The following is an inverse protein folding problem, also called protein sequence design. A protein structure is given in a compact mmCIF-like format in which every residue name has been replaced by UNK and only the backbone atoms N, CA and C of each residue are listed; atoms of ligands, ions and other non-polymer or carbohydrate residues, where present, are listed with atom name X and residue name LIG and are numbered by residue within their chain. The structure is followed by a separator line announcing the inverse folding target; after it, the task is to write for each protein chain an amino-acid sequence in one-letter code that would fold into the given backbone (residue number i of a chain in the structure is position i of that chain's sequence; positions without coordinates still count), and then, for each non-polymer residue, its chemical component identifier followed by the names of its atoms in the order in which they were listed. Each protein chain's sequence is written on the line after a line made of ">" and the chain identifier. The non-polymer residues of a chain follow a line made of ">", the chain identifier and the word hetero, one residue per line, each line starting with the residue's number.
data_IF_061828529652
#
_entry.id   IF_061828529652
#
_cell.length_a   1.000
_cell.length_b   1.000
_cell.length_c   1.000
_cell.angle_alpha   90.00
_cell.angle_beta   90.00
_cell.angle_gamma   90.00
#
_symmetry.space_group_name_H-M   'P 1'
#
loop_
_entity.id
_entity.type
_entity.pdbx_description
1 polymer ?
#
# COMPACT_ATOMS: atom_id res chain seq x y z
N UNK A 1 -36.06 -23.89 36.09
CA UNK A 1 -37.38 -24.05 36.11
C UNK A 1 -38.23 -23.82 34.74
N UNK A 2 -38.89 -24.39 33.94
CA UNK A 2 -39.93 -24.27 33.19
C UNK A 2 -39.02 -23.99 31.71
N UNK A 3 -38.87 -24.82 30.92
CA UNK A 3 -39.81 -25.58 29.66
C UNK A 3 -39.45 -24.66 28.51
N UNK A 4 -38.85 -24.94 27.46
CA UNK A 4 -39.13 -25.96 26.33
C UNK A 4 -40.96 -25.70 25.19
N UNK A 5 -40.58 -25.32 24.01
CA UNK A 5 -41.05 -26.06 23.16
C UNK A 5 -40.17 -25.76 21.27
N UNK A 6 -40.20 -26.47 20.63
CA UNK A 6 -40.12 -26.81 19.39
C UNK A 6 -41.45 -26.59 18.47
N UNK A 7 -41.47 -26.69 17.38
CA UNK A 7 -42.30 -26.90 16.34
C UNK A 7 -41.78 -27.14 15.08
N UNK A 8 -41.47 -28.61 14.43
CA UNK A 8 -41.04 -28.57 13.42
C UNK A 8 -42.43 -29.40 12.18
N UNK A 9 -42.95 -29.28 10.80
CA UNK A 9 -43.95 -29.99 10.67
C UNK A 9 -43.48 -29.55 9.20
N UNK A 10 -43.54 -29.44 7.74
CA UNK A 10 -44.11 -31.33 7.41
C UNK A 10 -44.08 -30.97 6.21
N UNK A 11 -43.77 -32.06 5.12
CA UNK A 11 -43.72 -32.44 3.92
C UNK A 11 -45.17 -32.69 3.47
N UNK A 12 -45.55 -32.15 2.39
CA UNK A 12 -46.33 -32.83 1.70
C UNK A 12 -45.97 -32.80 -0.29
N UNK A 13 -45.83 -33.83 -1.47
CA UNK A 13 -46.06 -34.29 -2.40
C UNK A 13 -47.20 -34.69 -3.04
N UNK A 14 -47.35 -34.30 -4.16
CA UNK A 14 -48.30 -34.86 -5.17
C UNK A 14 -47.78 -34.80 -6.62
N UNK A 15 -48.09 -36.02 -6.90
CA UNK A 15 -47.74 -36.81 -7.98
C UNK A 15 -49.34 -36.58 -8.76
N UNK A 16 -49.18 -36.13 -10.00
CA UNK A 16 -50.52 -36.60 -10.80
C UNK A 16 -50.35 -36.91 -12.70
N UNK A 17 -50.78 -37.75 -13.00
CA UNK A 17 -50.15 -38.48 -14.13
C UNK A 17 -51.35 -38.10 -16.05
N UNK A 18 -50.63 -37.90 -16.90
CA UNK A 18 -51.63 -37.45 -17.89
C UNK A 18 -52.81 -38.62 -18.36
N UNK A 19 -53.41 -38.32 -19.30
CA UNK A 19 -52.84 -38.53 -20.98
C UNK A 19 -53.40 -37.47 -21.69
N UNK A 20 -52.81 -37.11 -22.99
CA UNK A 20 -53.00 -37.82 -24.33
C UNK A 20 -53.80 -36.33 -24.77
N UNK A 21 -53.21 -35.43 -26.11
CA UNK A 21 -53.82 -35.64 -27.21
C UNK A 21 -52.98 -35.34 -27.91
N UNK A 22 -52.53 -36.11 -28.93
CA UNK A 22 -51.79 -36.38 -30.38
C UNK A 22 -52.78 -35.49 -31.58
N UNK A 23 -51.93 -35.01 -32.49
CA UNK A 23 -52.87 -34.88 -33.65
C UNK A 23 -51.51 -33.82 -34.58
N UNK A 24 -51.27 -34.61 -35.72
CA UNK A 24 -49.73 -34.45 -36.69
C UNK A 24 -50.08 -32.94 -37.23
N UNK A 25 -49.25 -32.98 -37.84
CA UNK A 25 -48.76 -31.81 -38.85
C UNK A 25 -47.61 -31.11 -38.83
N UNK A 26 -47.04 -31.56 -40.18
CA UNK A 26 -45.65 -31.69 -40.69
C UNK A 26 -45.26 -30.23 -41.77
N UNK A 27 -44.44 -29.13 -40.82
CA UNK A 27 -44.32 -28.66 -41.81
C UNK A 27 -42.43 -28.62 -41.41
N UNK A 28 -41.91 -28.44 -41.89
CA UNK A 28 -40.19 -28.77 -42.04
C UNK A 28 -40.14 -27.01 -41.59
N UNK A 29 -39.01 -26.62 -40.74
CA UNK A 29 -37.55 -25.84 -40.24
C UNK A 29 -36.60 -26.30 -39.41
N UNK A 30 -35.55 -26.81 -39.55
CA UNK A 30 -34.49 -27.11 -39.09
C UNK A 30 -34.05 -26.10 -37.89
N UNK A 31 -34.10 -26.59 -36.42
CA UNK A 31 -33.90 -25.58 -35.38
C UNK A 31 -32.11 -25.40 -35.63
N UNK A 32 -31.40 -24.88 -36.28
CA UNK A 32 -30.00 -24.64 -35.63
C UNK A 32 -30.30 -24.24 -34.27
N UNK A 33 -28.82 -24.61 -34.15
CA UNK A 33 -29.04 -24.63 -32.52
C UNK A 33 -28.42 -23.88 -31.79
N UNK A 34 -29.21 -22.51 -32.00
CA UNK A 34 -28.04 -21.14 -31.24
C UNK A 34 -27.75 -21.33 -29.57
N UNK A 35 -26.47 -21.18 -29.83
CA UNK A 35 -26.02 -21.17 -28.39
C UNK A 35 -26.46 -19.87 -28.10
N UNK A 36 -26.40 -19.74 -26.47
CA UNK A 36 -26.89 -19.05 -25.16
C UNK A 36 -25.90 -17.72 -25.58
N UNK A 37 -26.51 -16.60 -25.39
CA UNK A 37 -25.40 -15.39 -25.90
C UNK A 37 -24.63 -15.57 -24.69
N UNK A 38 -23.49 -15.15 -25.25
CA UNK A 38 -22.09 -15.15 -24.37
C UNK A 38 -22.26 -14.04 -23.72
N UNK A 39 -22.21 -13.70 -22.48
CA UNK A 39 -22.20 -12.78 -22.01
C UNK A 39 -20.98 -12.23 -21.79
N UNK A 40 -20.75 -11.12 -23.08
CA UNK A 40 -19.54 -10.85 -24.07
C UNK A 40 -19.10 -10.08 -22.51
N UNK A 41 -17.69 -10.50 -21.57
CA UNK A 41 -17.19 -9.81 -20.83
C UNK A 41 -16.80 -7.56 -21.43
N UNK A 42 -17.91 -7.24 -21.32
CA UNK A 42 -17.81 -5.26 -21.41
C UNK A 42 -16.33 -5.23 -21.49
N UNK A 43 -15.50 -5.73 -22.41
CA UNK A 43 -14.14 -4.93 -22.73
C UNK A 43 -14.32 -3.43 -22.55
N UNK A 44 -14.60 -2.75 -20.97
CA UNK A 44 -13.75 -1.24 -21.12
C UNK A 44 -12.82 -0.64 -21.59
N UNK A 45 -13.68 -0.39 -23.14
CA UNK A 45 -12.60 0.62 -24.11
C UNK A 45 -11.70 1.66 -23.06
N UNK A 46 -10.58 1.01 -22.72
CA UNK A 46 -9.74 2.06 -21.85
C UNK A 46 -9.16 2.86 -23.09
N UNK A 47 -9.79 4.60 -22.49
CA UNK A 47 -9.01 5.39 -23.00
C UNK A 47 -7.73 5.57 -23.27
N UNK A 48 -6.56 5.27 -24.03
CA UNK A 48 -5.09 5.28 -23.81
C UNK A 48 -4.78 6.91 -23.82
N UNK A 49 -4.12 7.32 -22.90
CA UNK A 49 -3.26 8.64 -22.74
C UNK A 49 -4.22 10.51 -22.51
N UNK A 50 -5.08 9.77 -22.06
CA UNK A 50 -5.91 10.49 -21.18
C UNK A 50 -4.90 11.89 -20.06
N UNK A 51 -4.44 13.11 -21.03
CA UNK A 51 -4.09 14.29 -19.59
C UNK A 51 -4.38 14.52 -18.63
N UNK A 52 -4.49 13.18 -17.59
CA UNK A 52 -4.70 13.47 -16.46
C UNK A 52 -4.02 14.29 -15.47
N UNK A 53 -4.46 15.61 -14.84
CA UNK A 53 -2.90 16.07 -13.97
C UNK A 53 -2.47 15.74 -12.59
N UNK A 54 -1.22 15.93 -12.33
CA UNK A 54 -0.73 15.26 -11.36
C UNK A 54 0.42 14.52 -11.73
N UNK A 55 0.73 14.05 -10.59
CA UNK A 55 2.33 13.29 -10.78
C UNK A 55 2.04 11.71 -10.57
N UNK A 56 2.82 11.04 -11.15
CA UNK A 56 2.32 9.64 -10.82
C UNK A 56 4.35 9.02 -10.73
N UNK A 57 4.65 7.82 -10.65
CA UNK A 57 6.15 7.22 -10.69
C UNK A 57 6.56 5.96 -11.76
N UNK A 58 7.76 6.30 -12.12
CA UNK A 58 8.02 6.00 -13.67
C UNK A 58 9.23 5.45 -13.35
N UNK A 59 10.00 4.42 -13.87
CA UNK A 59 11.34 3.85 -13.53
C UNK A 59 12.54 5.00 -14.36
N UNK A 60 13.37 5.25 -13.86
CA UNK A 60 13.88 5.97 -13.97
C UNK A 60 15.56 5.39 -14.42
N UNK A 61 17.11 6.07 -13.90
CA UNK A 61 17.85 5.10 -14.03
C UNK A 61 18.32 3.73 -13.38
N UNK A 62 19.31 3.06 -13.82
CA UNK A 62 19.57 2.01 -13.12
C UNK A 62 20.68 2.34 -12.06
N UNK A 63 20.93 2.11 -11.00
CA UNK A 63 21.84 1.78 -10.03
C UNK A 63 22.24 1.04 -9.17
N UNK A 64 23.22 1.28 -8.91
CA UNK A 64 24.01 -0.14 -8.25
C UNK A 64 23.00 -0.06 -6.77
N UNK A 65 22.83 -1.65 -6.18
CA UNK A 65 21.93 -1.70 -5.02
C UNK A 65 22.35 -2.95 -4.44
N UNK A 66 23.70 -3.13 -3.61
CA UNK A 66 23.67 -4.72 -3.22
C UNK A 66 22.68 -5.20 -2.17
N UNK A 67 21.90 -6.11 -2.39
CA UNK A 67 21.22 -7.20 -1.90
C UNK A 67 22.33 -8.19 -0.77
N UNK A 68 22.06 -7.53 0.53
CA UNK A 68 22.40 -8.28 1.66
C UNK A 68 21.12 -9.17 2.77
N UNK A 69 21.75 -10.96 2.39
CA UNK A 69 20.47 -11.31 2.85
C UNK A 69 20.90 -10.49 5.00
N UNK A 70 19.73 -10.58 5.52
CA UNK A 70 19.71 -10.27 6.77
C UNK A 70 18.36 -11.36 7.48
N UNK A 71 19.25 -12.14 8.69
CA UNK A 71 18.30 -13.42 9.10
C UNK A 71 17.40 -12.39 9.66
N UNK A 72 15.96 -12.04 10.03
CA UNK A 72 14.63 -11.67 10.73
C UNK A 72 14.21 -12.53 10.85
N UNK A 73 13.35 -12.57 12.29
CA UNK A 73 11.84 -13.51 12.09
C UNK A 73 10.49 -12.59 12.85
N UNK A 74 9.32 -12.23 12.08
CA UNK A 74 8.48 -11.53 12.48
C UNK A 74 8.16 -11.52 14.00
N UNK A 75 7.79 -10.57 14.78
CA UNK A 75 7.27 -10.80 16.02
C UNK A 75 5.70 -11.17 15.68
N UNK A 76 5.01 -10.76 14.45
CA UNK A 76 3.76 -11.06 14.48
C UNK A 76 3.49 -10.99 12.76
N UNK A 77 2.39 -11.47 12.01
CA UNK A 77 2.15 -11.52 10.84
C UNK A 77 1.09 -9.80 10.27
N UNK A 78 1.10 -9.49 11.24
CA UNK A 78 0.74 -8.07 11.59
C UNK A 78 1.84 -7.10 11.62
N UNK A 79 1.71 -5.96 11.03
CA UNK A 79 2.72 -4.54 11.31
C UNK A 79 2.59 -3.87 12.25
N UNK A 80 3.64 -3.81 13.06
CA UNK A 80 3.22 -3.10 14.38
C UNK A 80 3.50 -1.57 14.25
N UNK A 81 2.94 -1.18 12.89
CA UNK A 81 2.31 0.03 12.46
C UNK A 81 2.61 0.24 10.95
N UNK A 82 2.38 1.05 10.26
CA UNK A 82 2.10 1.30 9.21
C UNK A 82 1.75 3.16 8.73
N UNK A 83 2.12 3.87 7.43
CA UNK A 83 2.35 5.24 7.07
C UNK A 83 1.98 5.19 5.72
N UNK A 84 1.62 6.54 5.38
CA UNK A 84 1.45 6.39 4.07
C UNK A 84 1.73 7.67 3.84
N UNK A 85 2.42 8.35 2.73
CA UNK A 85 3.00 10.03 1.70
C UNK A 85 2.04 9.79 0.53
N UNK A 86 1.74 10.67 0.39
CA UNK A 86 0.20 11.25 -0.71
C UNK A 86 1.50 12.01 -1.53
N UNK A 87 1.85 11.99 -2.69
CA UNK A 87 2.82 12.46 -3.65
C UNK A 87 2.23 13.40 -4.44
N UNK A 88 2.17 14.41 -5.01
CA UNK A 88 1.77 15.46 -6.43
C UNK A 88 2.48 16.23 -6.64
N UNK A 89 2.36 17.24 -8.10
CA UNK A 89 2.83 18.28 -8.06
C UNK A 89 2.29 19.35 -6.89
N UNK A 90 2.48 20.29 -7.20
CA UNK A 90 2.56 21.69 -6.23
C UNK A 90 0.75 22.22 -6.78
N UNK A 91 0.79 22.17 -7.68
CA UNK A 91 -0.74 22.25 -8.72
C UNK A 91 -1.57 21.18 -7.90
N UNK A 92 -1.67 20.22 -7.98
CA UNK A 92 -2.11 18.95 -7.31
C UNK A 92 -1.83 18.87 -6.37
N UNK A 93 -1.23 19.08 -5.27
CA UNK A 93 -1.49 19.45 -3.63
C UNK A 93 -2.66 20.81 -3.34
N UNK A 94 -2.21 21.73 -4.58
CA UNK A 94 -3.66 22.50 -4.49
C UNK A 94 -4.49 22.57 -4.21
N UNK A 95 -4.91 21.81 -5.13
CA UNK A 95 -6.17 21.07 -5.77
C UNK A 95 -6.97 20.25 -5.07
N UNK A 96 -6.07 18.98 -4.36
CA UNK A 96 -6.43 18.42 -3.44
C UNK A 96 -6.75 18.86 -2.20
N UNK A 97 -6.40 19.83 -1.60
CA UNK A 97 -6.56 20.38 -0.10
C UNK A 97 -6.29 22.56 -0.41
N UNK A 98 -7.93 22.63 0.00
CA UNK A 98 -7.35 23.96 0.20
C UNK A 98 -6.86 24.66 1.53
N UNK A 99 -6.62 23.02 2.70
CA UNK A 99 -5.65 23.48 3.76
C UNK A 99 -4.76 22.73 4.47
N UNK A 100 -3.04 22.94 3.87
CA UNK A 100 -2.08 22.56 4.75
C UNK A 100 -1.34 22.94 5.52
N UNK A 101 -0.98 22.46 6.30
CA UNK A 101 0.36 22.82 6.75
C UNK A 101 1.65 22.22 6.64
N UNK A 102 2.99 23.32 6.26
CA UNK A 102 4.10 22.65 6.17
C UNK A 102 4.36 22.20 7.01
N UNK A 103 5.32 21.18 6.94
CA UNK A 103 5.82 20.18 8.04
C UNK A 103 7.85 20.04 8.02
N UNK A 104 7.94 19.38 9.28
CA UNK A 104 9.60 18.96 8.57
C UNK A 104 9.35 17.54 7.45
N UNK A 105 10.10 17.40 6.86
CA UNK A 105 10.17 16.15 5.82
C UNK A 105 10.06 14.64 6.55
N UNK A 106 10.91 14.88 7.67
CA UNK A 106 11.06 14.09 7.93
C UNK A 106 10.06 13.73 9.22
N UNK A 107 9.11 12.50 9.26
CA UNK A 107 8.21 12.25 10.12
C UNK A 107 7.92 10.97 10.91
N UNK A 108 7.59 11.38 12.01
CA UNK A 108 7.35 9.69 13.25
C UNK A 108 6.51 8.59 12.50
N UNK A 109 6.56 7.44 12.45
CA UNK A 109 5.74 6.60 11.89
C UNK A 109 5.62 5.66 12.67
N UNK A 110 5.10 4.83 12.80
CA UNK A 110 4.28 3.44 13.75
C UNK A 110 5.05 3.43 15.26
N UNK A 111 4.18 4.56 15.70
CA UNK A 111 4.26 4.55 17.32
C UNK A 111 4.98 5.29 17.30
N UNK A 112 6.55 5.58 16.39
CA UNK A 112 7.63 6.15 16.59
C UNK A 112 8.86 5.39 16.39
N UNK A 113 8.36 4.24 16.52
CA UNK A 113 9.79 3.08 15.94
C UNK A 113 10.65 3.64 14.48
N UNK A 114 9.75 4.47 14.02
CA UNK A 114 11.02 4.70 12.79
C UNK A 114 10.16 6.39 12.41
N UNK A 115 11.27 7.29 11.64
CA UNK A 115 11.29 8.41 11.36
C UNK A 115 11.86 8.15 9.70
N UNK A 116 10.90 9.29 8.75
CA UNK A 116 10.90 8.57 7.36
C UNK A 116 10.28 9.57 6.84
N UNK A 117 10.42 9.95 5.53
CA UNK A 117 10.14 11.21 3.93
C UNK A 117 10.99 10.59 3.28
N UNK A 118 10.78 12.42 2.15
CA UNK A 118 10.97 11.61 0.80
C UNK A 118 12.18 12.78 0.43
N UNK A 119 13.39 12.31 0.09
CA UNK A 119 14.41 12.97 -0.60
C UNK A 119 14.39 13.15 -2.11
N UNK A 120 14.44 14.19 -2.46
CA UNK A 120 14.58 14.54 -4.33
C UNK A 120 16.05 14.75 -4.38
N UNK A 121 16.25 15.31 -5.91
CA UNK A 121 17.66 15.55 -6.04
C UNK A 121 18.62 16.84 -4.72
N UNK A 122 18.12 17.45 -4.56
CA UNK A 122 18.81 18.74 -3.54
C UNK A 122 18.48 18.63 -1.83
N UNK A 123 17.84 17.59 -1.66
CA UNK A 123 17.65 17.41 -0.10
C UNK A 123 15.89 17.07 -0.28
N UNK A 124 15.76 16.75 1.19
CA UNK A 124 14.00 16.27 1.05
C UNK A 124 13.02 17.41 0.42
N UNK A 125 11.83 16.75 0.13
CA UNK A 125 10.62 17.00 -0.77
C UNK A 125 9.93 18.02 0.52
N UNK A 126 9.41 19.04 -0.34
CA UNK A 126 8.26 19.92 0.31
C UNK A 126 7.44 18.93 1.24
N UNK A 127 7.09 19.04 2.37
CA UNK A 127 6.56 18.36 2.81
C UNK A 127 5.21 18.90 3.84
N UNK A 128 3.95 18.15 3.81
CA UNK A 128 2.63 18.59 4.23
C UNK A 128 1.77 18.04 5.14
N UNK A 129 1.45 18.36 6.15
CA UNK A 129 -0.01 17.84 6.43
C UNK A 129 -1.25 18.31 6.00
N UNK A 130 -2.20 18.04 5.67
CA UNK A 130 -3.11 18.20 5.71
C UNK A 130 -4.28 18.31 6.37
N UNK A 131 -4.94 19.77 7.26
CA UNK A 131 -6.09 19.67 8.30
C UNK A 131 -7.59 18.71 8.13
N UNK A 132 -7.64 18.09 9.35
CA UNK A 132 -9.07 17.44 8.95
C UNK A 132 -8.08 16.15 9.32
N UNK A 133 -8.15 15.29 7.83
CA UNK A 133 -8.17 13.94 7.53
C UNK A 133 -6.37 13.52 7.91
N UNK A 134 -5.67 14.26 7.85
CA UNK A 134 -4.35 14.38 8.65
C UNK A 134 -2.83 13.99 7.73
N UNK A 135 -3.82 13.50 6.23
CA UNK A 135 -2.78 12.80 5.10
C UNK A 135 -1.35 13.74 5.23
N UNK A 136 -0.86 13.15 5.12
CA UNK A 136 0.84 13.29 4.71
C UNK A 136 1.07 13.44 3.30
N UNK A 137 1.19 14.99 2.68
CA UNK A 137 1.14 15.12 1.39
C UNK A 137 2.93 15.64 1.11
N UNK A 138 3.12 15.57 -0.56
CA UNK A 138 4.60 15.27 -0.61
C UNK A 138 5.02 16.37 -1.70
N UNK A 139 5.22 17.46 -1.89
CA UNK A 139 5.49 18.23 -3.78
C UNK A 139 6.77 17.73 -4.27
N UNK A 140 6.58 16.90 -5.43
CA UNK A 140 7.70 16.37 -6.37
C UNK A 140 7.08 17.47 -7.46
N UNK A 141 8.34 16.90 -8.43
CA UNK A 141 8.46 17.81 -9.71
C UNK A 141 8.28 16.48 -11.14
N UNK A 142 7.72 16.92 -11.93
CA UNK A 142 7.61 16.10 -13.05
C UNK A 142 9.23 15.86 -13.48
N UNK A 143 9.84 14.53 -13.42
CA UNK A 143 10.69 13.99 -14.00
C UNK A 143 11.84 13.99 -12.82
N UNK A 144 11.79 14.93 -11.70
CA UNK A 144 12.37 14.81 -10.88
C UNK A 144 12.83 13.40 -10.10
N UNK A 145 14.18 13.01 -10.07
CA UNK A 145 14.23 12.06 -9.15
C UNK A 145 14.32 11.84 -7.57
N UNK A 146 13.69 10.69 -6.77
CA UNK A 146 13.34 10.23 -5.66
C UNK A 146 13.86 9.03 -4.73
N UNK A 147 14.12 9.28 -3.63
CA UNK A 147 14.18 8.36 -3.06
C UNK A 147 13.63 8.13 -1.53
N UNK A 148 13.52 6.76 -1.13
CA UNK A 148 12.43 7.09 0.17
C UNK A 148 13.26 7.05 1.19
N UNK A 149 13.39 7.48 2.31
CA UNK A 149 14.23 7.56 3.50
C UNK A 149 13.84 7.58 4.91
N UNK A 150 14.04 6.24 5.46
CA UNK A 150 13.69 5.72 6.52
C UNK A 150 14.81 5.49 7.59
N UNK A 151 14.34 5.89 8.88
CA UNK A 151 15.16 6.07 10.31
C UNK A 151 14.81 5.06 10.88
N UNK A 152 15.76 4.11 11.43
CA UNK A 152 15.54 3.23 12.71
C UNK A 152 15.49 4.23 14.43
N UNK A 153 14.61 4.42 15.07
CA UNK A 153 14.79 4.98 16.01
C UNK A 153 14.75 4.00 17.22
N UNK A 154 14.83 2.82 17.67
CA UNK A 154 14.71 2.07 18.39
C UNK A 154 16.42 0.98 18.22
N UNK A 155 16.33 0.79 19.16
CA UNK A 155 17.80 -0.80 19.44
C UNK A 155 17.55 -1.47 18.91
N UNK A 156 16.37 -2.14 18.23
CA UNK A 156 16.52 -3.19 17.73
C UNK A 156 16.54 -3.36 16.54
N UNK A 157 16.97 -4.09 15.61
CA UNK A 157 16.40 -4.24 13.76
C UNK A 157 14.71 -4.18 13.73
N UNK A 158 14.50 -3.52 12.70
CA UNK A 158 13.34 -3.72 11.71
C UNK A 158 13.76 -4.31 10.93
N UNK A 159 12.11 -4.75 10.55
CA UNK A 159 11.97 -5.13 8.73
C UNK A 159 10.82 -3.74 8.28
N UNK A 160 11.13 -3.39 7.24
CA UNK A 160 10.50 -2.48 6.21
C UNK A 160 9.93 -2.93 4.72
N UNK A 161 8.39 -3.06 4.80
CA UNK A 161 8.43 -3.31 3.94
C UNK A 161 7.20 -2.07 2.99
N UNK A 162 8.01 -1.86 1.93
CA UNK A 162 7.75 -0.35 1.61
C UNK A 162 6.84 -0.88 -0.08
N UNK A 163 5.94 0.26 -0.56
CA UNK A 163 5.41 0.27 -1.91
C UNK A 163 5.02 1.61 -2.48
N UNK A 164 5.58 2.41 -3.77
CA UNK A 164 4.89 2.82 -4.58
C UNK A 164 4.08 2.27 -5.65
N UNK A 165 2.84 3.22 -5.69
CA UNK A 165 1.49 3.32 -6.34
C UNK A 165 0.98 1.67 -6.15
N UNK A 166 1.19 1.16 -5.35
CA UNK A 166 0.31 0.02 -4.37
C UNK A 166 1.27 -1.34 -5.32
N UNK A 167 2.76 -1.00 -5.32
CA UNK A 167 3.66 -1.99 -6.23
C UNK A 167 4.88 -1.95 -4.42
N UNK A 168 5.15 -3.50 -4.67
CA UNK A 168 6.39 -3.76 -3.85
C UNK A 168 7.56 -3.00 -4.34
N UNK A 169 8.10 -2.29 -3.35
CA UNK A 169 9.77 -2.05 -4.33
C UNK A 169 10.97 -2.72 -4.39
N UNK A 170 11.18 -4.34 -3.58
CA UNK A 170 11.79 -5.05 -3.98
C UNK A 170 11.19 -5.96 -5.38
N UNK A 171 10.38 -6.54 -5.50
CA UNK A 171 9.59 -7.05 -6.63
C UNK A 171 9.11 -6.37 -7.88
N UNK A 172 8.43 -5.58 -7.86
CA UNK A 172 7.91 -4.67 -8.17
C UNK A 172 6.11 -5.58 -8.97
N UNK A 173 5.82 -6.73 -7.74
CA UNK A 173 4.21 -6.51 -7.70
C UNK A 173 3.79 -6.11 -6.86
N UNK A 174 2.06 -6.38 -6.66
CA UNK A 174 1.50 -5.54 -5.86
C UNK A 174 1.96 -5.99 -4.08
N UNK A 175 1.62 -4.75 -4.06
CA UNK A 175 1.87 -5.14 -2.55
C UNK A 175 1.36 -5.80 -1.50
N UNK A 176 1.87 -6.33 -0.28
CA UNK A 176 1.25 -6.92 0.62
C UNK A 176 2.09 -6.96 1.96
N UNK A 177 1.49 -7.12 2.67
CA UNK A 177 2.24 -7.43 4.09
C UNK A 177 2.75 -8.64 4.43
N UNK A 178 2.36 -9.60 3.84
CA UNK A 178 2.86 -11.12 3.60
C UNK A 178 4.18 -11.27 2.89
N UNK A 179 4.59 -9.63 2.17
CA UNK A 179 6.12 -10.28 1.17
C UNK A 179 7.35 -9.59 1.97
N UNK A 180 8.90 -9.90 1.46
CA UNK A 180 9.79 -9.24 3.00
C UNK A 180 10.10 -8.05 2.09
N UNK A 181 10.93 -7.61 3.27
CA UNK A 181 10.77 -5.95 3.17
C UNK A 181 12.77 -6.01 3.48
N UNK A 182 13.16 -4.45 3.71
CA UNK A 182 14.49 -4.48 3.90
C UNK A 182 14.59 -4.54 5.51
N UNK A 183 15.66 -5.31 5.63
CA UNK A 183 16.31 -5.40 7.51
C UNK A 183 16.86 -3.78 7.70
N UNK A 184 16.41 -3.24 8.44
CA UNK A 184 17.19 -1.75 9.32
C UNK A 184 17.58 -2.22 10.66
N UNK A 185 19.01 -1.97 11.05
CA UNK A 185 19.39 -2.41 11.96
C UNK A 185 19.44 -1.09 13.12
N UNK A 186 19.51 -1.15 14.15
CA UNK A 186 19.28 -0.28 15.12
C UNK A 186 19.88 1.03 14.99
N UNK A 187 19.52 2.16 15.18
CA UNK A 187 20.29 3.52 15.26
C UNK A 187 20.20 3.91 13.87
N UNK A 188 20.30 2.98 12.53
CA UNK A 188 20.70 3.21 10.96
C UNK A 188 19.29 3.70 10.07
N UNK A 189 20.29 4.25 8.95
CA UNK A 189 19.32 4.69 7.89
C UNK A 189 18.60 4.24 6.73
N UNK A 190 18.00 3.73 6.11
CA UNK A 190 17.65 3.32 5.00
C UNK A 190 17.49 3.89 3.95
N UNK A 191 17.76 4.48 2.89
CA UNK A 191 17.46 5.10 1.58
C UNK A 191 17.06 3.78 0.43
N UNK A 192 16.19 4.20 0.27
CA UNK A 192 15.16 3.10 -0.92
C UNK A 192 14.98 3.74 -2.18
N UNK A 193 16.41 3.73 -3.12
CA UNK A 193 16.03 4.67 -4.34
C UNK A 193 15.39 4.32 -5.67
N UNK A 194 14.83 2.81 -5.78
CA UNK A 194 14.34 2.56 -6.78
C UNK A 194 13.41 1.26 -6.66
N UNK A 195 13.05 0.65 -7.24
CA UNK A 195 12.18 -0.61 -7.71
C UNK A 195 13.47 -1.39 -7.82
N UNK A 196 13.38 -2.78 -7.03
CA UNK A 196 14.84 -3.59 -7.62
C UNK A 196 14.33 -4.19 -8.79
N UNK A 197 15.54 -4.42 -9.42
CA UNK A 197 15.64 -5.34 -10.82
C UNK A 197 16.49 -6.84 -10.80
N UNK A 198 17.71 -6.48 -10.15
CA UNK A 198 17.81 -7.92 -9.65
C UNK A 198 18.77 -7.58 -8.30
N UNK A 199 19.54 -8.52 -7.91
CA UNK A 199 20.50 -8.74 -6.97
C UNK A 199 21.25 -7.69 -6.55
N UNK A 200 21.44 -7.20 -7.34
CA UNK A 200 22.80 -6.02 -7.42
C UNK A 200 22.36 -4.51 -7.98
N UNK A 201 21.18 -4.09 -8.07
CA UNK A 201 20.38 -2.90 -9.32
C UNK A 201 19.51 -2.69 -8.87
N UNK A 202 18.73 -1.77 -8.98
CA UNK A 202 17.69 -1.02 -8.62
C UNK A 202 17.08 -0.04 -10.45
N UNK A 203 16.00 0.08 -10.30
CA UNK A 203 15.54 0.87 -11.26
C UNK A 203 15.09 2.34 -10.67
N UNK A 204 16.05 3.17 -10.93
CA UNK A 204 15.71 4.91 -9.45
C UNK A 204 14.32 5.05 -9.77
N UNK A 205 13.49 5.85 -8.42
CA UNK A 205 12.25 6.29 -8.86
C UNK A 205 12.28 7.46 -9.42
N UNK A 206 11.62 7.81 -10.51
CA UNK A 206 11.10 9.10 -10.57
C UNK A 206 9.81 9.61 -11.31
N UNK A 207 9.57 10.82 -10.67
CA UNK A 207 7.88 11.52 -10.92
C UNK A 207 7.48 11.43 -12.51
N UNK A 208 6.42 10.84 -12.67
CA UNK A 208 6.18 11.13 -14.28
C UNK A 208 4.68 11.93 -14.16
N UNK A 209 4.05 12.03 -15.64
CA UNK A 209 2.59 12.02 -15.72
C UNK A 209 1.98 10.88 -15.74
N UNK A 210 0.55 11.12 -15.16
CA UNK A 210 -0.29 9.83 -14.85
C UNK A 210 -0.27 8.77 -16.35
N UNK A 211 -0.52 9.67 -17.69
CA UNK A 211 -0.54 9.06 -18.68
C UNK A 211 0.48 7.69 -19.35
N UNK A 212 2.19 8.41 -18.54
CA UNK A 212 3.13 7.87 -18.76
C UNK A 212 3.61 6.93 -17.44
N UNK A 213 2.43 6.52 -16.62
CA UNK A 213 2.89 5.87 -15.48
C UNK A 213 3.18 4.29 -15.64
N UNK A 214 3.89 3.83 -14.49
CA UNK A 214 3.80 2.04 -14.64
C UNK A 214 2.80 1.33 -13.65
N UNK A 215 2.11 2.00 -12.68
CA UNK A 215 1.02 1.62 -12.53
C UNK A 215 -0.48 1.90 -13.59
N UNK A 216 -0.05 2.62 -14.43
CA UNK A 216 -1.30 2.25 -15.43
C UNK A 216 -0.98 1.11 -16.80
N UNK A 217 0.38 1.06 -16.84
CA UNK A 217 1.41 0.01 -17.54
C UNK A 217 0.63 -1.34 -17.09
N UNK A 218 0.74 -1.45 -16.24
CA UNK A 218 0.83 -2.86 -15.81
C UNK A 218 -0.42 -3.36 -14.96
N UNK A 219 -1.12 -2.57 -14.53
CA UNK A 219 -2.32 -3.29 -13.35
C UNK A 219 -3.44 -2.60 -13.79
N UNK A 220 -3.86 -1.35 -14.31
CA UNK A 220 -4.90 -0.34 -14.88
C UNK A 220 -5.53 -0.06 -12.93
N UNK A 221 -5.55 -0.53 -12.04
CA UNK A 221 -6.01 -0.35 -10.78
C UNK A 221 -5.02 1.67 -10.42
N UNK A 222 -5.86 2.52 -11.07
CA UNK A 222 -5.63 3.93 -10.85
C UNK A 222 -5.53 4.54 -9.20
N UNK A 223 -6.35 3.33 -8.17
CA UNK A 223 -6.98 3.64 -7.11
C UNK A 223 -5.53 3.86 -6.32
N UNK A 224 -4.11 3.67 -6.31
CA UNK A 224 -3.10 3.78 -5.82
C UNK A 224 -2.18 5.17 -5.99
N UNK A 225 -2.26 5.44 -7.10
CA UNK A 225 -1.26 6.37 -8.14
C UNK A 225 -1.00 7.30 -7.14
N UNK A 226 0.39 8.17 -6.76
CA UNK A 226 0.36 8.74 -5.67
C UNK A 226 0.24 8.83 -4.45
N UNK A 227 0.86 7.44 -4.33
CA UNK A 227 0.97 6.94 -2.89
C UNK A 227 2.21 6.31 -2.59
N UNK A 228 2.96 6.60 -1.53
CA UNK A 228 4.02 6.20 -1.02
C UNK A 228 3.50 5.39 0.39
N UNK A 229 3.62 3.97 0.75
CA UNK A 229 3.32 3.27 1.56
C UNK A 229 4.51 2.52 2.55
N UNK A 230 4.69 2.86 3.82
CA UNK A 230 5.26 1.94 4.62
C UNK A 230 4.43 0.92 5.86
N UNK A 231 4.92 -0.38 5.72
CA UNK A 231 4.72 -1.14 7.04
C UNK A 231 5.44 -1.69 7.69
N UNK A 232 5.88 -1.30 9.43
CA UNK A 232 7.04 -1.93 9.98
C UNK A 232 6.62 -3.04 11.06
N UNK A 233 7.86 -3.89 10.89
CA UNK A 233 7.47 -5.16 11.27
C UNK A 233 8.74 -5.11 12.58
N UNK A 234 8.15 -5.64 14.23
CA UNK A 234 9.37 -5.91 14.83
C UNK A 234 9.96 -7.21 14.88
N UNK A 235 10.95 -7.11 15.63
CA UNK A 235 11.56 -8.95 15.47
C UNK A 235 11.07 -9.62 16.99
N UNK A 236 10.66 -10.94 16.68
CA UNK A 236 10.19 -11.95 17.55
C UNK A 236 11.03 -11.89 19.19
N UNK A 237 10.14 -11.89 20.04
CA UNK A 237 10.89 -11.47 21.09
C UNK A 237 12.34 -10.68 21.84
N UNK A 238 11.57 -9.91 20.99
CA UNK A 238 12.99 -8.08 21.48
C UNK A 238 11.64 -7.22 21.26
N UNK A 239 11.53 -6.80 23.06
CA UNK A 239 10.70 -5.11 22.87
C UNK A 239 11.30 -4.16 21.97
N UNK A 240 10.38 -3.56 20.83
CA UNK A 240 11.42 -2.89 20.70
C UNK A 240 11.72 -1.11 21.04
N UNK A 241 10.28 -0.89 21.81
CA UNK A 241 10.28 0.09 23.19
C UNK A 241 11.42 0.45 24.20
N UNK A 242 12.15 -0.86 24.17
CA UNK A 242 13.09 -1.40 25.23
C UNK A 242 14.26 0.20 24.97
N UNK A 243 14.61 1.00 25.42
CA UNK A 243 15.46 2.14 25.58
C UNK A 243 15.11 3.15 24.60
N UNK A 244 13.99 3.01 24.00
CA UNK A 244 13.62 4.43 22.98
C UNK A 244 14.24 5.78 23.62
N UNK A 245 14.91 6.60 22.65
CA UNK A 245 14.80 7.96 23.29
C UNK A 245 13.78 8.71 24.05
N UNK A 246 12.58 8.23 24.13
CA UNK A 246 11.72 8.95 25.25
C UNK A 246 11.96 8.45 26.23
N UNK A 247 12.43 7.15 26.32
CA UNK A 247 12.64 6.32 27.94
C UNK A 247 13.82 6.21 28.30
N UNK A 248 14.82 6.80 27.59
CA UNK A 248 15.91 6.85 28.29
C UNK A 248 16.14 8.68 28.48
N UNK A 249 15.26 10.37 28.23
CA UNK A 249 15.07 11.06 28.52
C UNK A 249 14.32 11.01 29.63
N UNK A 250 13.41 9.91 29.86
CA UNK A 250 12.69 9.70 31.16
C UNK A 250 13.51 9.59 31.93
N UNK A 251 14.76 8.52 32.05
CA UNK A 251 15.28 8.23 33.15
C UNK A 251 16.47 9.17 33.94
N UNK A 252 16.87 9.44 32.52
CA UNK A 252 17.87 11.04 32.71
C UNK A 252 17.48 11.76 33.63
N UNK A 253 16.24 12.43 33.40
CA UNK A 253 15.14 13.41 33.91
C UNK A 253 14.34 12.95 35.35
N UNK A 254 14.31 11.82 35.50
CA UNK A 254 13.83 11.19 36.77
C UNK A 254 14.35 12.09 37.96
N UNK A 255 13.53 12.44 39.02
CA UNK A 255 13.67 13.17 40.18
C UNK A 255 13.66 12.26 40.92
N UNK A 256 14.88 12.10 42.06
CA UNK A 256 15.24 11.12 42.78
C UNK A 256 14.01 10.98 44.02
N UNK A 257 13.35 11.91 44.65
CA UNK A 257 12.09 12.44 44.96
C UNK A 257 10.50 12.50 44.68
N UNK A 258 9.80 11.48 45.03
CA UNK A 258 8.59 11.84 44.19
C UNK A 258 8.10 13.10 44.88
N UNK A 259 7.30 14.00 43.70
CA UNK A 259 6.59 14.97 44.39
C UNK A 259 5.09 14.67 45.63
N UNK A 260 5.13 15.00 46.40
CA UNK A 260 3.62 14.36 46.99
C UNK A 260 2.48 14.96 46.41
N UNK A 261 1.53 14.45 45.96
CA UNK A 261 0.29 14.77 45.93
C UNK A 261 -0.27 15.60 45.89
#
# INVERSE_FOLDING_TARGET
>A
MKHRLFLALGFLAIVATLPSCTTSGSYGNAYDSAAAPALEARKSERVPGENRPGLATTWGDEKKSDYVPAYFVRASSKPAGTDAIFYNDRKGIEAMTSYKKRVEPLQTAAGGLVEWGIKGGIGYLPSYKENGYGRRLVAGEKNGGYSIVVKNRCRSALEIVASVDGLDVQDGKSASFQKRGYILQPGKSLEIEGFRTSYDKVASFKFSGVANSYANLRHGDTRNVGVIGIAVFTQKNVDPWEWMPREVDRRDTARPFATAP
#
